data_IF_626457017910
#
_entry.id   IF_626457017910
#
_cell.length_a   1.000
_cell.length_b   1.000
_cell.length_c   1.000
_cell.angle_alpha   90.00
_cell.angle_beta   90.00
_cell.angle_gamma   90.00
#
_symmetry.space_group_name_H-M   'P 1'
#
loop_
_entity.id
_entity.type
_entity.pdbx_description
1 polymer ?
#
# COMPACT_ATOMS: atom_id res chain seq x y z
N UNK A 1 2.00 -2.19 -22.05
CA UNK A 1 0.94 -1.66 -20.77
C UNK A 1 1.98 -0.48 -19.95
N UNK A 2 1.00 0.48 -19.48
CA UNK A 2 1.62 1.35 -18.81
C UNK A 2 1.57 1.64 -17.28
N UNK A 3 1.69 1.95 -16.45
CA UNK A 3 0.64 1.91 -15.00
C UNK A 3 -0.01 2.98 -15.47
N UNK A 4 -0.14 4.20 -16.44
CA UNK A 4 -1.10 5.17 -16.44
C UNK A 4 -2.81 4.67 -17.35
N UNK A 5 -2.51 3.33 -17.93
CA UNK A 5 -3.38 3.07 -18.74
C UNK A 5 -4.26 2.35 -17.70
N UNK A 6 -4.03 2.36 -16.30
CA UNK A 6 -4.81 1.52 -15.40
C UNK A 6 -5.73 2.64 -14.70
N UNK A 7 -7.02 2.41 -14.52
CA UNK A 7 -7.85 3.33 -13.65
C UNK A 7 -7.37 3.54 -12.41
N UNK A 8 -7.30 4.95 -12.43
CA UNK A 8 -6.58 5.60 -10.89
C UNK A 8 -8.25 5.43 -9.68
N UNK A 9 -8.25 4.53 -8.48
CA UNK A 9 -9.44 4.80 -7.82
C UNK A 9 -9.30 5.70 -6.61
N UNK A 10 -10.05 6.05 -6.07
CA UNK A 10 -9.77 6.23 -4.48
C UNK A 10 -10.56 5.31 -3.73
N UNK A 11 -9.41 4.78 -2.91
CA UNK A 11 -10.01 3.23 -1.96
C UNK A 11 -10.59 4.02 -0.51
N UNK A 12 -9.66 5.19 0.34
CA UNK A 12 -9.95 5.66 1.30
C UNK A 12 -9.31 7.07 0.85
N UNK A 13 -9.86 8.11 1.78
CA UNK A 13 -9.38 9.45 1.27
C UNK A 13 -7.87 9.37 1.91
N UNK A 14 -7.51 10.38 0.82
CA UNK A 14 -6.00 10.54 0.12
C UNK A 14 -5.02 9.14 -0.50
N UNK A 15 -6.02 8.11 -0.31
CA UNK A 15 -4.99 7.09 -0.71
C UNK A 15 -5.70 6.47 -2.51
N UNK A 16 -5.13 7.21 -3.34
CA UNK A 16 -5.17 6.82 -4.99
C UNK A 16 -4.27 5.72 -5.44
N UNK A 17 -5.39 4.75 -5.66
CA UNK A 17 -4.83 3.53 -6.06
C UNK A 17 -4.92 2.81 -7.86
N UNK A 18 -3.75 2.51 -8.52
CA UNK A 18 -3.75 1.88 -9.96
C UNK A 18 -4.08 0.41 -9.69
N UNK A 19 -4.32 -0.65 -10.06
CA UNK A 19 -4.31 -1.85 -9.73
C UNK A 19 -3.96 -2.80 -11.21
N UNK A 20 -3.07 -3.78 -10.95
CA UNK A 20 -3.19 -4.94 -11.92
C UNK A 20 -3.07 -6.11 -11.54
N UNK A 21 -4.40 -6.74 -11.76
CA UNK A 21 -4.80 -7.98 -11.20
C UNK A 21 -4.39 -9.21 -12.31
N UNK A 22 -3.72 -10.59 -11.45
CA UNK A 22 -3.72 -11.36 -11.99
C UNK A 22 -4.42 -12.45 -11.52
N UNK A 23 -3.92 -13.98 -11.45
CA UNK A 23 -4.54 -14.80 -11.22
C UNK A 23 -4.00 -14.94 -10.00
N UNK A 24 -2.91 -14.60 -9.50
CA UNK A 24 -2.30 -15.32 -8.23
C UNK A 24 -1.93 -13.35 -7.45
N UNK A 25 -1.96 -12.66 -7.65
CA UNK A 25 -1.48 -11.89 -7.53
C UNK A 25 -2.15 -10.45 -7.74
N UNK A 26 -1.82 -9.16 -7.12
CA UNK A 26 -2.45 -7.51 -7.12
C UNK A 26 -1.54 -6.88 -6.90
N UNK A 27 -0.80 -6.31 -8.14
CA UNK A 27 0.16 -4.97 -7.83
C UNK A 27 -0.82 -3.82 -7.91
N UNK A 28 -0.66 -3.04 -6.77
CA UNK A 28 -1.12 -1.34 -6.57
C UNK A 28 -0.27 -0.54 -6.46
N UNK A 29 -0.35 -0.09 -7.55
CA UNK A 29 0.27 1.75 -7.44
C UNK A 29 0.00 2.69 -6.69
N UNK A 30 0.35 3.43 -5.69
CA UNK A 30 -0.38 4.22 -4.83
C UNK A 30 0.15 5.55 -5.23
N UNK A 31 -1.03 6.64 -5.07
CA UNK A 31 -0.31 8.02 -4.78
C UNK A 31 -1.23 8.43 -3.60
N UNK A 32 -0.45 8.97 -2.70
CA UNK A 32 -1.08 9.14 -1.22
C UNK A 32 -0.56 10.54 -1.05
N UNK A 33 -2.07 11.09 -0.49
CA UNK A 33 -1.53 12.68 -0.17
C UNK A 33 -1.19 12.80 1.25
N UNK A 34 -0.22 13.87 1.57
CA UNK A 34 0.51 14.12 2.93
C UNK A 34 -0.70 14.10 4.09
N UNK A 35 -0.32 13.61 5.01
CA UNK A 35 -1.32 13.16 5.95
C UNK A 35 -2.67 12.29 6.28
N UNK A 36 -2.54 11.68 5.07
CA UNK A 36 -3.67 10.68 4.93
C UNK A 36 -3.44 9.22 5.53
N UNK A 37 -4.68 8.97 6.59
CA UNK A 37 -4.04 7.82 7.57
C UNK A 37 -4.76 6.36 7.01
N UNK A 38 -3.82 5.40 6.76
CA UNK A 38 -4.45 4.36 6.96
C UNK A 38 -4.92 3.70 8.24
N UNK A 39 -6.03 3.34 8.86
CA UNK A 39 -6.90 2.78 10.17
C UNK A 39 -5.99 1.09 9.95
N UNK A 40 -5.36 1.52 11.40
CA UNK A 40 -5.61 -0.57 11.70
C UNK A 40 -6.27 -1.63 11.11
N UNK A 41 -6.11 -2.36 10.54
CA UNK A 41 -6.45 -3.77 9.74
C UNK A 41 -5.41 -4.22 9.67
N UNK A 42 -5.68 -5.53 9.45
CA UNK A 42 -5.77 -7.19 9.10
C UNK A 42 -6.01 -7.44 7.64
N UNK A 43 -5.30 -8.56 6.89
CA UNK A 43 -6.22 -8.74 5.74
C UNK A 43 -5.29 -10.09 5.35
N UNK A 44 -6.17 -11.29 5.05
CA UNK A 44 -5.06 -12.83 4.63
C UNK A 44 -4.33 -12.25 3.89
N UNK A 45 -4.64 -11.70 2.46
CA UNK A 45 -3.28 -11.25 1.79
C UNK A 45 -1.55 -10.79 2.75
N UNK A 46 -0.63 -11.87 1.78
CA UNK A 46 0.44 -11.75 2.36
C UNK A 46 0.80 -10.16 1.81
N UNK A 47 1.69 -9.22 2.06
CA UNK A 47 2.00 -7.48 1.06
C UNK A 47 3.34 -7.21 1.55
N UNK A 48 3.99 -6.94 0.09
CA UNK A 48 5.02 -6.85 0.24
C UNK A 48 4.97 -5.09 -0.29
N UNK A 49 5.50 -4.55 0.91
CA UNK A 49 5.12 -3.07 0.69
C UNK A 49 6.74 -2.36 0.16
N UNK A 50 6.60 -1.54 -0.82
CA UNK A 50 8.21 -0.79 -1.40
C UNK A 50 7.51 0.96 -1.58
N UNK A 51 8.13 1.48 -0.50
CA UNK A 51 8.06 3.23 -0.83
C UNK A 51 8.90 3.91 -1.83
N UNK A 52 8.40 4.63 -2.85
CA UNK A 52 9.22 4.59 -4.38
C UNK A 52 9.55 6.21 -4.14
N UNK A 53 8.47 7.26 -3.33
CA UNK A 53 8.69 8.26 -3.14
C UNK A 53 7.92 8.85 -1.78
N UNK A 54 8.85 9.74 -0.90
CA UNK A 54 8.34 10.39 0.05
C UNK A 54 8.59 9.61 1.74
N UNK A 55 7.89 10.24 2.69
CA UNK A 55 8.31 9.29 3.85
C UNK A 55 7.10 8.81 4.12
N UNK A 56 6.56 7.77 5.37
CA UNK A 56 5.37 7.01 5.20
C UNK A 56 5.97 6.27 6.39
N UNK A 57 5.04 6.79 7.53
CA UNK A 57 4.79 5.86 9.08
C UNK A 57 4.11 4.91 8.93
N UNK A 58 3.95 3.68 8.77
CA UNK A 58 3.71 2.49 9.32
C UNK A 58 4.37 1.88 10.69
N UNK A 59 3.04 1.28 11.63
CA UNK A 59 3.09 0.76 12.36
C UNK A 59 2.80 -0.78 12.22
N UNK A 60 3.51 -2.07 12.57
CA UNK A 60 3.67 -3.60 12.40
C UNK A 60 3.68 -3.90 13.51
N UNK A 61 2.36 -4.70 14.06
CA UNK A 61 2.46 -5.34 15.40
C UNK A 61 2.64 -4.72 16.12
N UNK A 62 2.31 -3.14 16.24
CA UNK A 62 2.79 -2.28 17.36
C UNK A 62 3.83 -1.64 17.17
N UNK A 63 4.89 -1.75 15.98
CA UNK A 63 6.05 -1.21 16.21
C UNK A 63 5.89 -0.53 14.95
N UNK A 64 6.17 0.73 15.29
CA UNK A 64 6.49 2.05 14.05
C UNK A 64 7.59 2.41 14.21
N UNK A 65 7.88 2.58 12.53
CA UNK A 65 9.03 3.26 11.91
C UNK A 65 8.53 4.22 10.60
N UNK A 66 9.20 5.42 10.16
CA UNK A 66 9.16 5.87 9.24
C UNK A 66 9.87 5.07 8.35
N UNK A 67 9.33 4.80 7.08
CA UNK A 67 9.74 4.23 5.59
C UNK A 67 10.33 5.28 4.44
N UNK A 68 11.45 5.26 4.10
CA UNK A 68 11.83 6.15 2.89
C UNK A 68 11.87 5.14 1.70
N UNK A 69 12.23 6.58 0.76
CA UNK A 69 12.57 5.39 -0.58
C UNK A 69 13.49 4.57 -1.10
N UNK A 70 12.88 3.39 -1.20
CA UNK A 70 14.23 2.04 -1.50
C UNK A 70 13.65 1.61 -0.10
N UNK A 71 12.76 1.73 1.10
CA UNK A 71 12.28 0.95 1.92
C UNK A 71 11.56 -0.33 1.03
N UNK A 72 11.84 -1.61 1.62
CA UNK A 72 10.80 -2.82 1.47
C UNK A 72 10.81 -3.44 2.80
N UNK A 73 9.33 -3.67 2.74
CA UNK A 73 8.75 -4.41 3.79
C UNK A 73 7.76 -5.79 3.32
N UNK A 74 7.84 -6.82 4.06
CA UNK A 74 6.91 -7.61 4.01
C UNK A 74 6.01 -7.69 5.28
N UNK A 75 4.78 -7.64 4.95
CA UNK A 75 3.76 -7.59 5.77
C UNK A 75 3.00 -9.60 5.68
N UNK A 76 3.05 -10.04 6.76
CA UNK A 76 2.55 -11.04 6.85
C UNK A 76 1.38 -11.43 6.77
N UNK A 77 0.24 -12.58 6.14
CA UNK A 77 -0.42 -12.82 6.55
C UNK A 77 -1.77 -12.43 7.77
N UNK A 78 -2.62 -11.70 7.84
CA UNK A 78 -3.12 -11.16 9.26
C UNK A 78 -2.61 -10.65 10.16
N UNK A 79 -1.36 -10.14 9.85
CA UNK A 79 -0.12 -9.38 10.63
C UNK A 79 -1.27 -7.74 10.68
N UNK A 80 -1.41 -7.03 12.06
CA UNK A 80 -2.07 -5.86 11.78
C UNK A 80 -1.12 -4.55 11.04
N UNK A 81 -1.69 -3.89 10.61
CA UNK A 81 -0.87 -2.78 10.36
C UNK A 81 -1.75 -1.72 10.26
N UNK A 82 -1.02 -0.32 10.22
CA UNK A 82 -1.38 0.63 10.00
C UNK A 82 -0.81 1.63 9.45
N UNK A 83 -0.96 3.47 8.90
CA UNK A 83 0.39 4.11 8.50
C UNK A 83 -0.52 5.72 8.83
N UNK A 84 0.39 6.22 8.27
CA UNK A 84 -0.16 7.95 7.69
C UNK A 84 1.33 8.31 6.84
N UNK A 85 0.48 9.10 5.91
CA UNK A 85 1.69 9.97 4.69
C UNK A 85 2.43 10.63 5.62
N UNK A 86 3.91 11.45 6.27
CA UNK A 86 4.11 12.12 6.30
C UNK A 86 4.08 13.31 5.34
N UNK A 87 4.39 12.74 4.17
CA UNK A 87 4.62 13.47 2.75
C UNK A 87 3.88 12.68 1.83
N UNK A 88 3.77 13.98 0.81
CA UNK A 88 2.82 13.12 -0.50
C UNK A 88 4.05 11.84 -0.46
N UNK A 89 3.28 10.60 -0.86
CA UNK A 89 4.15 9.10 -1.08
C UNK A 89 3.78 8.79 -2.38
N UNK A 90 4.64 7.84 -3.01
CA UNK A 90 4.14 6.98 -3.73
C UNK A 90 4.40 5.65 -3.18
N UNK A 91 3.73 4.43 -3.42
CA UNK A 91 4.30 3.43 -2.62
C UNK A 91 3.63 2.41 -3.96
N UNK A 92 4.13 1.40 -3.85
CA UNK A 92 4.18 -0.17 -4.74
C UNK A 92 3.69 -1.06 -3.52
N UNK A 93 2.50 -2.04 -3.53
CA UNK A 93 2.49 -3.04 -3.11
C UNK A 93 1.92 -4.14 -3.92
N UNK A 94 2.54 -5.46 -3.49
CA UNK A 94 2.14 -6.87 -3.79
C UNK A 94 1.30 -7.46 -3.10
N UNK A 95 -0.04 -7.57 -3.55
CA UNK A 95 -0.80 -8.81 -2.49
C UNK A 95 -1.03 -10.32 -3.16
N UNK A 96 -0.37 -11.09 -1.88
CA UNK A 96 -0.77 -12.71 -2.36
C UNK A 96 -1.81 -13.28 -1.34
N UNK A 97 -3.12 -13.87 -2.10
CA UNK A 97 -3.55 -13.82 -3.31
C UNK A 97 -3.89 -12.48 -3.74
N UNK A 98 -5.23 -12.04 -5.05
CA UNK A 98 -5.81 -11.47 -5.40
C UNK A 98 -6.42 -10.68 -4.10
N UNK A 99 -6.71 -9.14 -4.77
CA UNK A 99 -7.37 -8.56 -3.52
C UNK A 99 -8.93 -7.99 -3.99
N UNK A 100 -9.55 -8.54 -4.09
CA UNK A 100 -10.84 -9.23 -4.90
C UNK A 100 -11.50 -7.39 -4.54
N UNK A 101 -11.58 -6.93 -3.32
CA UNK A 101 -11.98 -5.52 -3.02
C UNK A 101 -11.07 -4.73 -3.57
N UNK A 102 -10.47 -4.40 -4.73
CA UNK A 102 -10.07 -3.77 -5.13
C UNK A 102 -9.88 -3.83 -6.86
N UNK A 103 -11.48 -5.14 -6.81
CA UNK A 103 -11.29 -4.91 -8.31
C UNK A 103 -13.02 -4.16 -8.46
#
# INVERSE_FOLDING_TARGET
MNILDLEEKEIIEGFKGRFLHTESFTIAFWNIKAGSILPVHSHIHEQTTQVTEGKFEMTLNGITKIYTPGTILNIPSNAEHSGKALTDCKITDVFCPVREEYK
#
